data_IF_843393701291
#
_entry.id   IF_843393701291
#
_cell.length_a   1.000
_cell.length_b   1.000
_cell.length_c   1.000
_cell.angle_alpha   90.00
_cell.angle_beta   90.00
_cell.angle_gamma   90.00
#
_symmetry.space_group_name_H-M   'P 1'
#
loop_
_entity.id
_entity.type
_entity.pdbx_description
1 polymer ?
#
# COMPACT_ATOMS: atom_id res chain seq x y z
N UNK A 1 -0.83 -12.60 4.71
CA UNK A 1 0.27 -12.55 5.10
C UNK A 1 1.59 -12.31 4.85
N UNK A 2 1.63 -12.30 3.13
CA UNK A 2 2.78 -12.35 2.20
C UNK A 2 3.54 -10.78 2.99
N UNK A 3 2.52 -9.53 3.20
CA UNK A 3 3.76 -8.05 3.14
C UNK A 3 3.96 -8.27 4.37
N UNK A 4 3.55 -8.94 5.92
CA UNK A 4 4.23 -8.87 7.18
C UNK A 4 5.48 -10.26 6.99
N UNK A 5 5.75 -11.12 6.12
CA UNK A 5 6.68 -12.09 5.42
C UNK A 5 7.57 -11.24 5.21
N UNK A 6 7.75 -10.38 4.29
CA UNK A 6 8.43 -9.47 3.81
C UNK A 6 9.20 -8.67 4.58
N UNK A 7 8.17 -7.82 5.21
CA UNK A 7 8.49 -6.54 6.32
C UNK A 7 9.69 -7.51 7.16
N UNK A 8 9.09 -8.30 7.60
CA UNK A 8 10.10 -8.70 8.85
C UNK A 8 11.44 -9.17 8.37
N UNK A 9 11.54 -10.03 7.03
CA UNK A 9 12.70 -10.47 6.44
C UNK A 9 13.71 -9.14 5.64
N UNK A 10 13.15 -7.69 5.99
CA UNK A 10 13.75 -6.76 5.14
C UNK A 10 15.08 -6.58 5.88
N UNK A 11 16.16 -6.76 5.94
CA UNK A 11 17.28 -5.84 6.48
C UNK A 11 17.41 -4.06 6.53
N UNK A 12 16.31 -3.83 7.21
CA UNK A 12 15.87 -2.12 6.99
C UNK A 12 14.85 -1.80 7.78
N UNK A 13 14.13 -0.27 7.16
CA UNK A 13 13.05 -0.10 8.11
C UNK A 13 12.00 -0.26 7.32
N UNK A 14 10.83 -0.90 8.14
CA UNK A 14 9.85 -1.79 7.52
C UNK A 14 8.38 -1.05 7.67
N UNK A 15 7.60 -0.39 6.96
CA UNK A 15 6.39 -0.02 7.31
C UNK A 15 5.00 -0.69 6.25
N UNK A 16 4.18 -1.20 7.39
CA UNK A 16 2.57 -1.54 7.01
C UNK A 16 1.73 -0.78 7.15
N UNK A 17 0.98 -0.48 6.77
CA UNK A 17 -0.41 0.86 7.11
C UNK A 17 -1.73 -0.13 6.69
N UNK A 18 -2.09 -1.27 7.90
CA UNK A 18 -2.92 -1.79 7.77
C UNK A 18 -4.91 -0.99 7.95
N UNK A 19 -5.52 -1.12 7.04
CA UNK A 19 -6.70 -0.90 7.60
C UNK A 19 -8.00 -1.11 8.45
N UNK A 20 -8.04 -0.46 9.34
CA UNK A 20 -8.34 -0.94 10.65
C UNK A 20 -9.84 -0.30 10.92
N UNK A 21 -11.31 -0.99 11.18
CA UNK A 21 -12.21 -0.63 10.93
C UNK A 21 -12.55 -0.46 12.60
N UNK A 22 -13.66 0.72 12.83
CA UNK A 22 -13.71 1.35 14.14
C UNK A 22 -15.39 1.11 14.28
N UNK A 23 -15.88 1.65 15.41
CA UNK A 23 -16.95 1.97 15.85
C UNK A 23 -17.48 3.30 14.98
N UNK A 24 -16.80 3.85 14.94
CA UNK A 24 -16.63 5.51 14.96
C UNK A 24 -16.95 5.19 12.80
N UNK A 25 -16.80 4.49 12.14
CA UNK A 25 -17.72 4.20 11.07
C UNK A 25 -18.80 4.31 10.85
N UNK A 26 -19.74 3.71 12.25
CA UNK A 26 -21.05 3.68 12.50
C UNK A 26 -21.98 2.31 11.35
N UNK A 27 -21.27 1.25 11.09
CA UNK A 27 -21.57 -0.12 11.26
C UNK A 27 -21.74 -1.16 12.16
N UNK A 28 -22.32 -2.28 11.84
CA UNK A 28 -22.30 -3.38 12.96
C UNK A 28 -20.70 -4.03 12.73
N UNK A 29 -20.04 -4.05 13.74
CA UNK A 29 -18.85 -5.04 13.54
C UNK A 29 -18.93 -6.38 13.38
N UNK A 30 -19.63 -6.79 13.44
CA UNK A 30 -19.84 -8.32 13.29
C UNK A 30 -19.52 -8.66 11.86
N UNK A 31 -19.83 -7.51 10.85
CA UNK A 31 -19.63 -7.13 9.45
C UNK A 31 -18.70 -6.54 8.80
N UNK A 32 -16.92 -6.51 10.00
CA UNK A 32 -15.86 -6.14 9.99
C UNK A 32 -15.53 -6.38 8.51
N UNK A 33 -15.03 -8.03 8.78
CA UNK A 33 -14.39 -8.36 7.15
C UNK A 33 -14.98 -8.19 6.00
N UNK A 34 -16.02 -7.85 6.03
CA UNK A 34 -16.76 -7.89 4.81
C UNK A 34 -17.05 -6.73 4.41
N UNK A 35 -16.85 -6.03 5.25
CA UNK A 35 -16.89 -4.01 5.08
C UNK A 35 -15.23 -3.91 4.46
N UNK A 36 -14.26 -4.42 5.38
CA UNK A 36 -12.62 -4.73 4.80
C UNK A 36 -12.75 -4.54 3.05
N UNK A 37 -13.34 -6.09 2.93
CA UNK A 37 -13.44 -6.72 1.74
C UNK A 37 -13.77 -5.66 0.96
N UNK A 38 -15.17 -5.19 1.19
CA UNK A 38 -15.80 -3.81 0.21
C UNK A 38 -14.67 -2.66 0.12
N UNK A 39 -14.09 -2.07 1.39
CA UNK A 39 -13.10 -0.99 0.90
C UNK A 39 -12.24 -1.68 0.14
N UNK A 40 -11.52 -2.46 -0.18
CA UNK A 40 -10.63 -3.08 -0.95
C UNK A 40 -11.25 -2.74 -2.73
N UNK A 41 -12.54 -3.60 -2.79
CA UNK A 41 -13.04 -4.10 -4.03
C UNK A 41 -13.61 -2.79 -4.57
N UNK A 42 -14.10 -1.92 -3.78
CA UNK A 42 -14.46 -0.70 -4.02
C UNK A 42 -13.01 0.44 -4.74
N UNK A 43 -11.84 -0.01 -4.59
CA UNK A 43 -10.79 0.83 -4.68
C UNK A 43 -10.41 1.74 -3.97
N UNK A 44 -11.24 1.71 -2.37
CA UNK A 44 -10.81 3.11 -1.67
C UNK A 44 -9.82 2.64 -0.29
N UNK A 45 -9.43 1.49 -0.61
CA UNK A 45 -8.52 1.21 0.08
C UNK A 45 -7.55 -0.17 -0.73
N UNK A 46 -6.53 0.77 -1.30
CA UNK A 46 -5.71 -0.66 -2.52
C UNK A 46 -4.29 -1.48 -1.59
N UNK A 47 -4.14 -2.58 -1.69
CA UNK A 47 -2.85 -3.17 -1.61
C UNK A 47 -2.32 -3.51 -1.94
N UNK A 48 -1.26 -2.61 -1.72
CA UNK A 48 0.24 -2.58 -2.62
C UNK A 48 1.69 -2.81 -1.55
N UNK A 49 2.52 -3.21 -1.94
CA UNK A 49 4.22 -3.59 -1.52
C UNK A 49 4.92 -3.11 -2.20
N UNK A 50 5.58 -2.55 -1.80
CA UNK A 50 7.27 -1.82 -2.05
C UNK A 50 8.29 -2.95 -1.74
N UNK A 51 8.76 -3.71 -2.04
CA UNK A 51 10.03 -4.35 -1.94
C UNK A 51 11.47 -3.82 -2.40
N UNK A 52 12.57 -2.68 -1.74
CA UNK A 52 13.56 -2.52 -2.20
C UNK A 52 14.17 -2.89 -2.72
N UNK A 53 14.23 -4.90 -2.05
CA UNK A 53 15.30 -5.89 -2.44
C UNK A 53 14.92 -6.04 -3.90
N UNK A 54 14.28 -5.97 -4.84
CA UNK A 54 13.44 -6.19 -5.99
C UNK A 54 14.20 -5.34 -6.88
N UNK A 55 14.99 -4.31 -6.59
CA UNK A 55 15.69 -3.36 -7.81
C UNK A 55 17.12 -4.27 -8.13
N UNK A 56 17.60 -5.01 -6.96
CA UNK A 56 18.96 -5.59 -7.07
C UNK A 56 18.81 -6.34 -7.99
N UNK A 57 17.56 -7.09 -8.43
CA UNK A 57 17.08 -8.41 -8.98
C UNK A 57 16.67 -7.26 -10.75
N UNK A 58 16.83 -6.32 -10.75
CA UNK A 58 15.94 -6.19 -12.12
C UNK A 58 14.79 -5.78 -12.41
N UNK A 59 14.10 -5.66 -10.97
CA UNK A 59 12.22 -6.04 -11.10
C UNK A 59 11.88 -4.39 -10.92
N UNK A 60 10.39 -4.55 -10.86
CA UNK A 60 9.60 -3.33 -10.48
C UNK A 60 10.00 -3.66 -8.90
N UNK A 61 10.51 -3.01 -7.78
CA UNK A 61 9.86 -2.87 -6.76
C UNK A 61 8.40 -2.84 -6.04
N UNK A 62 7.81 -2.00 -6.65
CA UNK A 62 6.30 -1.53 -6.68
C UNK A 62 5.44 -2.60 -7.01
N UNK A 63 4.61 -3.31 -6.06
CA UNK A 63 3.51 -4.60 -6.93
C UNK A 63 2.18 -3.92 -6.21
N UNK A 64 1.45 -4.02 -7.12
CA UNK A 64 -0.06 -3.65 -6.51
C UNK A 64 -0.56 -4.97 -6.76
N UNK A 65 -1.13 -5.68 -5.08
CA UNK A 65 -1.74 -7.02 -5.04
C UNK A 65 -3.25 -6.36 -4.78
N UNK A 66 -3.79 -5.51 -5.16
CA UNK A 66 -5.43 -5.37 -5.71
C UNK A 66 -5.88 -5.46 -6.98
N UNK A 67 -6.56 -5.99 -7.50
CA UNK A 67 -7.57 -5.84 -8.73
C UNK A 67 -8.23 -4.87 -8.98
N UNK A 68 -8.56 -4.39 -9.59
CA UNK A 68 -9.09 -3.00 -10.46
C UNK A 68 -10.44 -2.59 -9.51
N UNK A 69 -10.95 -1.55 -9.18
CA UNK A 69 -12.29 -1.89 -8.88
C UNK A 69 -13.24 -2.13 -9.03
N UNK A 70 -13.99 -3.37 -8.63
CA UNK A 70 -15.05 -4.65 -9.01
C UNK A 70 -16.73 -3.67 -8.87
N UNK A 71 -16.63 -2.99 -7.45
CA UNK A 71 -17.69 -2.41 -6.85
C UNK A 71 -17.75 -0.50 -6.77
N UNK A 72 -18.82 0.02 -6.92
CA UNK A 72 -19.18 1.46 -6.89
C UNK A 72 -18.46 1.70 -5.76
N UNK A 73 -17.66 2.87 -5.92
CA UNK A 73 -17.36 3.51 -3.95
C UNK A 73 -18.68 4.05 -3.18
N UNK A 74 -19.70 3.92 -3.82
CA UNK A 74 -21.17 4.23 -3.00
C UNK A 74 -21.58 3.34 -2.57
N UNK A 75 -21.21 1.89 -3.30
CA UNK A 75 -21.78 0.68 -2.34
C UNK A 75 -21.01 0.33 -1.02
N UNK A 76 -19.99 0.86 -0.63
CA UNK A 76 -18.53 0.79 0.23
C UNK A 76 -19.18 1.80 1.29
N UNK A 77 -19.31 3.04 1.01
CA UNK A 77 -19.14 3.94 1.91
C UNK A 77 -20.45 4.30 2.32
N UNK A 78 -21.55 3.77 1.66
CA UNK A 78 -23.07 4.18 2.24
C UNK A 78 -23.63 2.65 3.02
N UNK A 79 -22.55 1.81 3.53
CA UNK A 79 -22.51 1.26 4.72
C UNK A 79 -22.32 1.54 5.61
N UNK A 80 -21.85 2.61 5.86
CA UNK A 80 -21.19 3.35 6.97
C UNK A 80 -21.59 4.64 7.41
N UNK A 81 -22.55 5.26 8.64
CA UNK A 81 -23.25 5.80 8.80
C UNK A 81 -22.03 7.06 8.75
N UNK A 82 -20.46 7.41 8.92
CA UNK A 82 -19.84 8.58 8.84
C UNK A 82 -19.73 9.23 7.31
N UNK A 83 -20.25 8.19 6.10
CA UNK A 83 -21.07 8.87 5.35
C UNK A 83 -22.43 9.47 4.89
N UNK A 84 -22.96 8.44 5.41
CA UNK A 84 -24.48 8.38 4.95
C UNK A 84 -25.21 9.72 5.95
N UNK A 85 -24.60 10.32 7.11
CA UNK A 85 -24.54 11.12 7.54
C UNK A 85 -25.57 12.46 6.80
N UNK A 86 -23.97 12.69 5.82
CA UNK A 86 -24.03 13.71 4.95
C UNK A 86 -25.01 13.69 3.84
N UNK A 87 -25.44 12.48 3.55
CA UNK A 87 -26.69 11.85 2.10
C UNK A 87 -27.68 12.23 3.07
N UNK A 88 -27.80 12.12 4.53
CA UNK A 88 -29.00 13.03 4.79
C UNK A 88 -29.46 14.52 5.08
N UNK A 89 -28.20 14.90 6.04
CA UNK A 89 -28.57 16.26 5.75
C UNK A 89 -28.20 17.21 4.66
N UNK A 90 -27.10 16.79 3.62
CA UNK A 90 -26.80 17.74 2.55
C UNK A 90 -27.08 16.91 1.45
N UNK A 91 -27.71 16.22 1.13
CA UNK A 91 -27.70 15.19 0.01
C UNK A 91 -27.10 15.96 -1.65
N UNK A 92 -27.35 17.22 -1.83
CA UNK A 92 -26.64 17.74 -2.99
C UNK A 92 -24.90 17.87 -3.35
N UNK A 93 -24.54 18.33 -1.76
CA UNK A 93 -23.40 17.93 -1.33
C UNK A 93 -22.70 16.41 -0.80
N UNK A 94 -23.38 15.69 -0.73
CA UNK A 94 -23.12 14.47 -0.81
C UNK A 94 -23.02 13.74 -2.26
N UNK A 95 -24.10 13.55 -3.22
CA UNK A 95 -23.91 13.39 -4.35
C UNK A 95 -22.52 13.87 -5.02
N UNK A 96 -22.11 15.59 -4.71
CA UNK A 96 -21.19 16.12 -5.06
C UNK A 96 -19.93 15.42 -4.85
N UNK A 97 -19.84 14.87 -3.52
CA UNK A 97 -18.48 14.53 -3.08
C UNK A 97 -18.18 13.08 -3.34
N UNK A 98 -19.42 12.53 -3.57
CA UNK A 98 -19.39 10.88 -3.48
C UNK A 98 -18.79 10.58 -5.26
N UNK A 99 -19.08 11.78 -6.49
CA UNK A 99 -18.76 11.85 -7.41
C UNK A 99 -17.29 11.97 -7.56
N UNK A 100 -16.80 13.31 -7.37
CA UNK A 100 -15.49 13.44 -6.72
C UNK A 100 -14.51 12.37 -6.05
N UNK A 101 -15.14 11.54 -5.45
CA UNK A 101 -14.35 10.82 -4.26
C UNK A 101 -14.68 9.06 -5.39
N UNK A 102 -15.03 9.13 -6.06
CA UNK A 102 -15.32 8.27 -7.33
C UNK A 102 -14.41 8.46 -8.06
N UNK A 103 -13.98 9.47 -8.54
CA UNK A 103 -13.03 10.17 -9.60
C UNK A 103 -11.53 9.77 -9.00
N UNK A 104 -11.27 9.96 -7.99
CA UNK A 104 -9.57 10.09 -7.16
C UNK A 104 -9.31 8.35 -6.98
N UNK A 105 -10.62 7.37 -6.29
CA UNK A 105 -10.32 6.05 -6.46
C UNK A 105 -9.52 5.52 -7.99
N UNK A 106 -10.34 5.98 -9.24
CA UNK A 106 -10.17 6.02 -10.32
C UNK A 106 -8.72 6.07 -10.93
N UNK A 107 -8.50 7.62 -10.03
CA UNK A 107 -7.40 8.21 -10.70
C UNK A 107 -6.14 7.47 -10.67
N UNK A 108 -6.51 6.99 -8.57
CA UNK A 108 -5.44 6.48 -7.97
C UNK A 108 -5.00 4.85 -8.28
N UNK A 109 -6.25 4.21 -8.93
CA UNK A 109 -5.91 3.37 -9.21
C UNK A 109 -4.79 3.30 -10.55
N UNK A 110 -5.03 3.76 -11.88
CA UNK A 110 -4.44 4.42 -12.96
C UNK A 110 -3.56 4.58 -13.02
N UNK A 111 -3.14 5.31 -11.49
CA UNK A 111 -2.02 5.60 -11.18
C UNK A 111 -0.97 4.18 -10.58
N UNK A 112 -1.36 4.02 -9.85
CA UNK A 112 -0.78 2.31 -9.15
C UNK A 112 -0.75 1.35 -10.38
N UNK A 113 -1.47 0.99 -10.62
CA UNK A 113 -1.30 0.23 -12.14
C UNK A 113 -0.32 0.36 -13.20
N UNK A 114 -0.58 2.36 -13.30
CA UNK A 114 0.87 1.73 -14.08
C UNK A 114 2.22 2.25 -13.67
N UNK A 115 2.33 2.37 -12.48
CA UNK A 115 3.74 2.01 -11.77
C UNK A 115 4.16 0.83 -11.94
N UNK A 116 3.06 -0.42 -11.40
CA UNK A 116 3.09 -1.75 -11.28
C UNK A 116 3.36 -2.14 -12.63
N UNK A 117 3.20 -1.77 -13.82
CA UNK A 117 3.61 -2.08 -14.50
C UNK A 117 4.39 -1.44 -15.55
N UNK A 118 5.26 -0.49 -15.03
CA UNK A 118 6.53 0.09 -15.18
C UNK A 118 7.44 -1.60 -15.26
N UNK A 119 7.93 -1.31 -17.06
CA UNK A 119 9.58 -2.28 -17.00
C UNK A 119 10.82 -1.54 -16.40
N UNK A 120 11.56 -2.03 -15.72
CA UNK A 120 12.64 -1.70 -15.03
C UNK A 120 14.10 -1.91 -16.41
N UNK A 121 14.46 -0.78 -16.65
CA UNK A 121 15.64 -0.38 -17.44
C UNK A 121 16.67 -2.12 -16.93
N UNK A 122 17.31 -2.62 -17.61
CA UNK A 122 18.35 -3.66 -17.66
C UNK A 122 19.01 -2.59 -17.12
N UNK A 123 20.02 -2.68 -15.89
CA UNK A 123 21.93 -2.33 -15.85
C UNK A 123 22.06 -3.30 -16.93
N UNK A 124 22.74 -1.80 -17.72
CA UNK A 124 23.96 -2.24 -19.10
C UNK A 124 25.10 -2.32 -18.17
N UNK A 125 25.50 -3.86 -18.43
CA UNK A 125 26.98 -3.92 -17.64
C UNK A 125 28.34 -2.43 -17.85
N UNK A 126 28.06 -1.81 -18.46
CA UNK A 126 28.75 -0.19 -18.95
C UNK A 126 28.60 0.64 -18.02
N UNK A 127 28.13 1.25 -16.93
CA UNK A 127 27.93 2.12 -15.82
C UNK A 127 29.06 1.69 -14.83
N UNK A 128 29.54 2.84 -15.14
CA UNK A 128 30.95 2.75 -13.79
C UNK A 128 30.72 2.95 -12.31
N UNK A 129 29.17 2.89 -11.84
CA UNK A 129 28.90 3.80 -10.58
C UNK A 129 29.47 2.84 -9.91
N UNK A 130 30.04 1.26 -9.31
CA UNK A 130 30.31 0.80 -8.52
C UNK A 130 31.73 0.09 -7.98
N UNK A 131 32.20 1.20 -7.60
CA UNK A 131 33.31 1.39 -7.43
C UNK A 131 33.52 1.97 -6.42
N UNK A 132 32.20 2.33 -5.30
CA UNK A 132 32.79 2.97 -4.32
C UNK A 132 32.19 2.66 -3.06
N UNK A 133 31.05 1.42 -2.61
CA UNK A 133 30.48 0.53 -1.73
C UNK A 133 30.83 -0.26 -1.17
N UNK A 134 32.07 -0.71 -0.93
CA UNK A 134 32.75 -2.28 -0.65
C UNK A 134 33.78 -1.70 0.26
N UNK A 135 33.31 -0.90 1.72
CA UNK A 135 34.79 -1.08 2.46
C UNK A 135 33.68 -1.49 3.64
N UNK A 136 34.37 -3.20 4.38
CA UNK A 136 33.78 -3.64 5.39
C UNK A 136 34.17 -2.75 6.64
N UNK A 137 33.08 -2.84 7.40
CA UNK A 137 33.04 -2.44 8.43
C UNK A 137 34.15 -3.15 9.62
N UNK A 138 35.11 -2.31 10.73
CA UNK A 138 35.89 -2.82 11.53
C UNK A 138 35.36 -3.85 12.03
N UNK A 139 35.85 -5.13 12.15
CA UNK A 139 35.66 -6.16 13.03
C UNK A 139 35.63 -6.18 14.83
N UNK A 140 34.92 -6.20 15.35
CA UNK A 140 34.90 -5.71 16.81
C UNK A 140 36.24 -7.08 17.13
N UNK A 141 37.06 -6.12 17.99
CA UNK A 141 38.03 -6.47 18.83
C UNK A 141 37.76 -7.64 19.67
N UNK A 142 38.07 -8.76 19.90
CA UNK A 142 38.28 -9.88 21.13
C UNK A 142 39.08 -9.56 22.39
N UNK A 143 38.62 -8.71 23.06
CA UNK A 143 39.60 -8.34 24.20
C UNK A 143 39.45 -9.75 24.99
N UNK A 144 40.73 -10.91 25.18
CA UNK A 144 40.91 -12.04 25.80
C UNK A 144 42.67 -11.16 26.58
N UNK A 145 42.15 -11.51 27.59
CA UNK A 145 43.82 -11.85 28.75
C UNK A 145 44.63 -10.78 29.08
N UNK A 146 44.78 -10.47 30.15
CA UNK A 146 46.28 -11.11 30.62
C UNK A 146 46.10 -9.83 31.93
N UNK A 147 45.78 -10.20 33.16
CA UNK A 147 46.56 -10.52 34.22
C UNK A 147 45.45 -10.74 35.51
#
# INVERSE_FOLDING_TARGET
>A
IKAFLEAEAHDGPSLIIAYSHCIAHGYDMMHGLEQQKAAVLSGYWPLMRYNPALRLAGKNPFQLDSQAPSIPLKQYAYQEARYTMLARSNPDAAARLLALAQEDVERRWRVYSNRAALQMPKLSEDSPADSAAAQPAPAKGAAKGDE
#
